data_IF_221155740990
#
_entry.id   IF_221155740990
#
_cell.length_a   1.000
_cell.length_b   1.000
_cell.length_c   1.000
_cell.angle_alpha   90.00
_cell.angle_beta   90.00
_cell.angle_gamma   90.00
#
_symmetry.space_group_name_H-M   'P 1'
#
loop_
_entity.id
_entity.type
_entity.pdbx_description
1 polymer ?
#
# COMPACT_ATOMS: atom_id res chain seq x y z
N UNK A 1 17.11 26.97 -11.22
CA UNK A 1 17.17 25.66 -9.79
C UNK A 1 17.24 24.25 -10.03
N UNK A 2 17.74 23.49 -8.89
CA UNK A 2 18.39 22.40 -8.94
C UNK A 2 17.15 21.52 -8.06
N UNK A 3 16.56 20.44 -8.22
CA UNK A 3 15.66 19.84 -6.83
C UNK A 3 16.75 18.28 -6.33
N UNK A 4 16.24 17.96 -5.25
CA UNK A 4 16.71 16.68 -4.58
C UNK A 4 15.78 15.84 -4.24
N UNK A 5 16.40 14.44 -4.34
CA UNK A 5 15.53 13.36 -4.22
C UNK A 5 16.12 13.32 -2.39
N UNK A 6 14.70 13.13 -1.49
CA UNK A 6 14.89 12.95 -0.80
C UNK A 6 14.02 12.14 -0.51
N UNK A 7 14.11 10.75 0.65
CA UNK A 7 13.44 9.60 1.01
C UNK A 7 13.53 9.59 2.20
N UNK A 8 12.81 9.27 3.10
CA UNK A 8 12.46 9.02 4.59
C UNK A 8 12.09 7.45 4.77
N UNK A 9 12.37 6.77 6.14
CA UNK A 9 12.02 5.73 6.87
C UNK A 9 10.77 5.79 7.54
N UNK A 10 9.50 5.04 7.21
CA UNK A 10 8.34 5.22 8.17
C UNK A 10 8.30 3.68 8.50
N UNK A 11 8.34 3.79 10.10
CA UNK A 11 8.07 2.53 10.40
C UNK A 11 6.40 2.39 10.54
N UNK A 12 5.13 1.04 9.93
CA UNK A 12 4.08 0.87 9.79
C UNK A 12 4.28 -0.79 10.53
N UNK A 13 2.78 -0.84 11.38
CA UNK A 13 3.21 -2.52 11.56
C UNK A 13 2.36 -3.21 10.81
N UNK A 14 2.93 -4.31 10.92
CA UNK A 14 2.43 -5.11 9.76
C UNK A 14 1.48 -6.08 10.80
N UNK A 15 0.33 -6.20 10.05
CA UNK A 15 -0.66 -7.38 10.87
C UNK A 15 -0.12 -8.79 10.85
N UNK A 16 -0.44 -9.63 11.29
CA UNK A 16 -0.25 -11.32 10.88
C UNK A 16 -0.86 -11.97 9.92
N UNK A 17 -2.04 -11.23 9.57
CA UNK A 17 -2.84 -11.86 7.98
C UNK A 17 -1.63 -11.43 7.44
N UNK A 18 -1.34 -10.43 7.35
CA UNK A 18 -0.43 -9.98 5.28
C UNK A 18 0.71 -10.31 5.88
N UNK A 19 1.03 -11.17 6.70
CA UNK A 19 2.62 -11.44 7.06
C UNK A 19 3.22 -12.29 5.75
N UNK A 20 2.37 -13.21 5.48
CA UNK A 20 2.67 -14.43 4.16
C UNK A 20 2.87 -13.75 2.83
N UNK A 21 2.36 -12.37 2.92
CA UNK A 21 1.94 -11.45 1.32
C UNK A 21 3.10 -10.74 0.75
N UNK A 22 3.71 -10.23 2.11
CA UNK A 22 4.33 -9.32 1.72
C UNK A 22 5.82 -9.38 1.92
N UNK A 23 6.69 -9.52 0.72
CA UNK A 23 7.96 -9.13 0.59
C UNK A 23 9.01 -7.94 0.57
N UNK A 24 10.04 -7.95 0.87
CA UNK A 24 11.02 -7.21 0.63
C UNK A 24 11.63 -7.24 -0.67
N UNK A 25 10.98 -5.38 -1.12
CA UNK A 25 11.02 -4.75 -2.18
C UNK A 25 9.38 -4.81 -3.03
N UNK A 26 8.29 -4.97 -2.41
CA UNK A 26 6.90 -4.96 -2.52
C UNK A 26 6.54 -3.53 -2.50
N UNK A 27 5.51 -3.03 -3.19
CA UNK A 27 4.84 -1.90 -3.49
C UNK A 27 3.66 -1.49 -1.92
N UNK A 28 3.78 -1.24 -1.06
CA UNK A 28 2.98 -1.30 0.07
C UNK A 28 1.98 0.03 0.17
N UNK A 29 0.84 0.28 0.54
CA UNK A 29 -0.31 0.76 0.75
C UNK A 29 -0.23 1.42 2.21
N UNK A 30 0.01 2.20 2.99
CA UNK A 30 0.19 3.03 4.85
C UNK A 30 -0.71 3.62 4.25
N UNK A 31 -1.78 3.27 5.90
CA UNK A 31 -2.71 5.03 6.29
C UNK A 31 -1.78 5.00 8.43
N UNK A 32 -2.23 6.03 8.05
CA UNK A 32 -2.29 6.65 9.49
C UNK A 32 -3.34 6.09 10.18
N UNK A 33 -3.09 5.39 11.81
CA UNK A 33 -3.65 5.62 12.63
C UNK A 33 -3.57 5.68 13.77
N UNK A 34 -3.99 5.75 15.30
CA UNK A 34 -3.65 5.47 16.46
C UNK A 34 -2.19 5.38 16.71
N UNK A 35 -1.48 6.13 17.41
CA UNK A 35 -0.47 5.77 18.06
C UNK A 35 -0.54 4.61 18.46
N UNK A 36 0.35 3.40 17.94
CA UNK A 36 0.20 1.85 18.43
C UNK A 36 1.88 2.01 19.38
N UNK A 37 2.91 2.47 18.95
CA UNK A 37 4.12 2.84 19.64
C UNK A 37 4.53 4.28 20.01
N UNK A 38 5.64 4.17 19.92
CA UNK A 38 6.24 5.70 20.21
C UNK A 38 6.85 5.98 19.33
N UNK A 39 7.14 5.13 18.17
CA UNK A 39 7.45 5.16 16.84
C UNK A 39 6.47 4.72 15.76
N UNK A 40 5.65 3.87 15.84
CA UNK A 40 4.48 3.29 15.17
C UNK A 40 3.08 4.34 15.31
N UNK A 41 2.72 4.58 13.68
CA UNK A 41 1.76 5.85 13.76
C UNK A 41 1.16 5.21 12.88
N UNK A 42 1.46 3.98 12.41
CA UNK A 42 1.21 3.63 10.64
C UNK A 42 0.23 2.32 10.91
N UNK A 43 -0.11 1.73 9.66
CA UNK A 43 -0.59 0.31 9.48
C UNK A 43 -0.16 0.50 8.15
N UNK A 44 0.24 -0.73 7.88
CA UNK A 44 -0.10 -1.35 6.31
C UNK A 44 -1.59 -1.93 6.16
N UNK A 45 -2.39 -1.76 4.92
CA UNK A 45 -3.61 -1.49 4.06
C UNK A 45 -3.56 -2.53 3.63
N UNK A 46 -2.53 -2.86 2.08
CA UNK A 46 -2.76 -3.48 1.14
C UNK A 46 -1.61 -3.52 0.47
N UNK A 47 -1.60 -4.44 -0.39
CA UNK A 47 -0.15 -4.45 -1.63
C UNK A 47 -0.53 -3.61 -2.54
N UNK A 48 0.18 -2.62 -3.66
CA UNK A 48 -0.25 -2.03 -4.48
C UNK A 48 0.68 -2.79 -5.96
N UNK A 49 0.25 -3.01 -6.75
CA UNK A 49 0.96 -4.03 -7.49
C UNK A 49 0.92 -2.53 -8.48
N UNK A 50 2.30 -2.45 -8.48
CA UNK A 50 2.86 -1.48 -9.76
C UNK A 50 3.26 -1.47 -10.61
N UNK A 51 2.59 -2.38 -11.51
CA UNK A 51 2.48 -3.03 -13.24
C UNK A 51 1.06 -3.10 -13.74
N UNK A 52 0.33 -2.42 -13.64
CA UNK A 52 -0.65 -2.20 -14.99
C UNK A 52 -0.26 -0.36 -15.24
N UNK A 53 0.67 -0.37 -15.93
CA UNK A 53 0.77 0.27 -16.86
C UNK A 53 0.26 -0.62 -18.45
N UNK A 54 -0.66 0.70 -19.14
CA UNK A 54 -1.40 -0.31 -20.07
C UNK A 54 -2.63 -0.71 -20.20
N UNK A 55 -3.77 -0.84 -20.11
CA UNK A 55 -4.65 0.39 -20.73
C UNK A 55 -6.05 0.42 -20.62
N UNK A 56 -6.55 1.34 -20.69
CA UNK A 56 -7.98 1.96 -21.18
C UNK A 56 -9.13 1.23 -19.86
N UNK A 57 -9.67 2.18 -19.50
CA UNK A 57 -11.07 2.31 -19.33
C UNK A 57 -11.35 3.43 -18.30
N UNK A 58 -12.32 4.86 -19.33
CA UNK A 58 -12.58 5.34 -18.63
C UNK A 58 -13.65 5.46 -17.48
N UNK A 59 -13.52 6.61 -16.72
CA UNK A 59 -14.96 6.18 -15.84
C UNK A 59 -16.34 5.10 -16.12
N UNK A 60 -16.06 3.92 -14.92
CA UNK A 60 -17.54 3.46 -14.26
C UNK A 60 -18.00 2.69 -14.83
N UNK A 61 -16.99 1.16 -14.61
CA UNK A 61 -18.72 -0.17 -14.94
C UNK A 61 -17.83 -1.04 -13.47
N UNK A 62 -19.08 -1.21 -12.64
CA UNK A 62 -19.29 -2.11 -11.52
C UNK A 62 -19.07 -3.69 -12.06
N UNK A 63 -17.73 -4.57 -11.68
CA UNK A 63 -18.06 -5.96 -11.64
C UNK A 63 -18.67 -6.64 -10.63
N UNK A 64 -19.76 -6.52 -10.30
CA UNK A 64 -21.14 -7.69 -9.86
C UNK A 64 -19.61 -9.28 -10.13
N UNK A 65 -19.93 -9.97 -8.91
CA UNK A 65 -19.69 -11.44 -8.72
C UNK A 65 -18.45 -11.96 -7.38
N UNK A 66 -19.83 -12.12 -6.60
CA UNK A 66 -20.26 -13.55 -6.80
C UNK A 66 -19.68 -14.64 -6.85
N UNK A 67 -18.59 -15.30 -6.04
CA UNK A 67 -18.18 -16.73 -5.59
C UNK A 67 -19.69 -17.31 -5.14
N UNK A 68 -20.61 -17.95 -5.61
CA UNK A 68 -21.27 -19.35 -5.55
C UNK A 68 -22.97 -19.58 -5.60
#
# INVERSE_FOLDING_TARGET
ERYAKRKTKLHARLPDCMSNEINIGDYIEIKECRPISKIIHFVVVGKVNSREDTSRKPLGVLDKGEEK
#
